data_IF_427874453894
#
_entry.id   IF_427874453894
#
_cell.length_a   1.000
_cell.length_b   1.000
_cell.length_c   1.000
_cell.angle_alpha   90.00
_cell.angle_beta   90.00
_cell.angle_gamma   90.00
#
_symmetry.space_group_name_H-M   'P 1'
#
loop_
_entity.id
_entity.type
_entity.pdbx_description
1 polymer ?
#
# COMPACT_ATOMS: atom_id res chain seq x y z
N UNK A 1 -6.94 -5.76 -0.46
CA UNK A 1 -7.44 -4.69 -0.98
C UNK A 1 -6.99 -4.34 -2.02
N UNK A 2 -6.61 -3.88 -3.43
CA UNK A 2 -5.94 -3.37 -4.00
C UNK A 2 -6.08 -2.09 -3.90
N UNK A 3 -4.87 -1.01 -4.02
CA UNK A 3 -4.93 0.15 -3.80
C UNK A 3 -5.36 0.32 -4.93
N UNK A 4 -6.36 1.92 -4.53
CA UNK A 4 -7.11 2.72 -5.70
C UNK A 4 -6.17 3.30 -6.91
N UNK A 5 -6.29 3.79 -7.64
CA UNK A 5 -5.25 4.77 -8.45
C UNK A 5 -5.02 6.08 -7.99
N UNK A 6 -6.23 6.47 -7.65
CA UNK A 6 -5.65 8.08 -6.39
C UNK A 6 -5.13 8.07 -5.48
N UNK A 7 -5.08 7.03 -4.33
CA UNK A 7 -4.34 6.25 -3.39
C UNK A 7 -3.22 6.33 -3.57
N UNK A 8 -2.92 5.52 -4.80
CA UNK A 8 -1.24 5.18 -5.18
C UNK A 8 -0.71 6.47 -5.74
N UNK A 9 -1.36 7.75 -6.10
CA UNK A 9 -0.98 8.86 -6.81
C UNK A 9 -0.14 9.54 -5.60
N UNK A 10 -1.41 9.69 -4.81
CA UNK A 10 -1.05 10.49 -3.40
C UNK A 10 0.00 9.91 -2.55
N UNK A 11 0.13 9.07 -2.62
CA UNK A 11 1.38 8.28 -1.65
C UNK A 11 2.79 8.41 -2.35
N UNK A 12 3.07 7.84 -4.24
CA UNK A 12 3.84 8.58 -4.32
C UNK A 12 4.51 9.87 -4.62
N UNK A 13 3.08 11.02 -4.25
CA UNK A 13 3.48 11.89 -4.68
C UNK A 13 4.05 12.96 -3.71
N UNK A 14 3.76 11.82 -2.17
CA UNK A 14 4.13 12.50 -1.11
C UNK A 14 5.46 12.07 -0.84
N UNK A 15 6.15 10.78 -1.15
CA UNK A 15 7.50 10.46 -1.12
C UNK A 15 8.32 10.12 -1.84
N UNK A 16 8.13 10.55 -3.47
CA UNK A 16 8.83 10.83 -4.50
C UNK A 16 9.93 11.77 -4.64
N UNK A 17 11.24 11.07 -4.84
CA UNK A 17 12.79 11.60 -4.42
C UNK A 17 12.62 12.89 -5.39
N UNK A 18 12.19 12.95 -7.07
CA UNK A 18 12.05 13.47 -7.70
C UNK A 18 10.54 13.47 -8.65
N UNK A 19 10.86 14.10 -9.69
CA UNK A 19 8.92 14.44 -10.37
C UNK A 19 9.06 13.56 -10.88
N UNK A 20 9.92 12.29 -11.48
CA UNK A 20 9.86 10.92 -12.14
C UNK A 20 9.69 9.81 -11.10
N UNK A 21 10.13 9.65 -9.97
CA UNK A 21 10.33 9.20 -9.18
C UNK A 21 9.36 8.54 -8.84
N UNK A 22 8.81 7.47 -8.94
CA UNK A 22 8.24 6.46 -8.94
C UNK A 22 8.45 4.87 -8.66
N UNK A 23 9.60 4.43 -7.96
CA UNK A 23 9.96 3.36 -7.41
C UNK A 23 11.56 3.37 -6.32
N UNK A 24 11.97 4.66 -5.92
CA UNK A 24 12.35 4.85 -4.75
C UNK A 24 12.51 3.68 -3.56
N UNK A 25 13.15 3.64 -2.79
CA UNK A 25 12.88 2.68 -1.63
C UNK A 25 11.83 3.19 -1.25
N UNK A 26 12.05 4.82 -0.82
CA UNK A 26 10.72 5.42 0.33
C UNK A 26 9.68 5.06 -0.26
N UNK A 27 9.53 5.46 -1.72
CA UNK A 27 8.05 5.05 -2.61
C UNK A 27 7.18 3.42 -2.32
N UNK A 28 8.41 2.95 -2.38
CA UNK A 28 7.99 1.27 -2.49
C UNK A 28 7.69 1.14 -1.31
N UNK A 29 8.53 1.59 -0.14
CA UNK A 29 7.93 1.17 1.50
C UNK A 29 6.90 1.80 1.66
N UNK A 30 6.41 2.94 1.68
CA UNK A 30 5.49 3.82 1.75
C UNK A 30 3.61 3.14 1.15
N UNK A 31 4.12 2.59 -0.45
CA UNK A 31 3.32 2.10 -0.49
C UNK A 31 2.75 0.70 -0.41
N UNK A 32 3.60 -0.21 0.35
CA UNK A 32 3.57 -1.67 0.79
C UNK A 32 2.86 -1.08 2.35
N UNK A 33 3.32 -0.51 3.09
CA UNK A 33 2.71 0.41 4.27
C UNK A 33 1.19 1.08 3.88
N UNK A 34 1.26 1.50 3.30
CA UNK A 34 -0.64 1.40 2.48
C UNK A 34 -1.41 0.51 2.67
N UNK A 35 -0.77 -0.10 1.55
CA UNK A 35 -1.27 -1.66 1.58
C UNK A 35 -1.32 -2.25 2.95
N UNK A 36 -0.65 -2.37 3.73
CA UNK A 36 -0.50 -3.25 4.97
C UNK A 36 -1.61 -3.21 5.63
N UNK A 37 -1.96 -1.32 5.99
CA UNK A 37 -2.81 -0.56 6.99
C UNK A 37 -4.38 -1.59 6.15
N UNK A 38 -4.30 -1.42 5.16
CA UNK A 38 -5.64 -1.62 4.42
C UNK A 38 -5.74 -3.05 4.56
N UNK A 39 -4.94 -3.81 4.71
CA UNK A 39 -5.37 -4.87 4.60
C UNK A 39 -5.68 -5.35 6.32
N UNK A 40 -5.01 -4.79 7.32
CA UNK A 40 -5.38 -4.75 8.78
C UNK A 40 -7.01 -5.04 8.97
N UNK A 41 -7.29 -3.95 8.53
CA UNK A 41 -9.47 -3.90 9.02
C UNK A 41 -9.46 -4.70 7.96
N UNK A 42 -9.10 -5.10 6.43
CA UNK A 42 -9.87 -6.06 6.02
C UNK A 42 -9.56 -7.61 6.95
N UNK A 43 -8.66 -7.87 7.37
CA UNK A 43 -8.50 -9.19 8.47
C UNK A 43 -9.23 -8.79 9.94
N UNK A 44 -9.16 -8.15 10.61
CA UNK A 44 -9.99 -7.63 11.59
C UNK A 44 -11.60 -7.95 11.14
N UNK A 45 -11.90 -7.78 10.24
CA UNK A 45 -13.68 -8.14 9.70
C UNK A 45 -13.47 -9.01 8.95
N UNK A 46 -12.49 -10.13 8.28
CA UNK A 46 -12.37 -11.20 7.71
C UNK A 46 -11.69 -11.99 8.53
N UNK A 47 -12.44 -13.05 9.94
CA UNK A 47 -10.86 -13.80 10.36
C UNK A 47 -10.34 -14.63 9.88
N UNK A 48 -11.45 -15.50 9.33
CA UNK A 48 -10.92 -16.34 8.38
C UNK A 48 -10.40 -16.53 7.08
N UNK A 49 -9.92 -15.32 7.11
CA UNK A 49 -9.39 -15.32 5.72
C UNK A 49 -7.75 -15.62 5.74
N UNK A 50 -7.78 -16.56 6.03
CA UNK A 50 -5.89 -17.14 5.95
C UNK A 50 -5.42 -16.91 5.08
N UNK A 51 -5.57 -17.33 3.58
CA UNK A 51 -4.91 -17.19 2.56
C UNK A 51 -4.60 -16.21 2.40
N UNK A 52 -5.13 -15.11 2.46
CA UNK A 52 -5.06 -13.13 1.75
C UNK A 52 -3.52 -12.95 2.94
N UNK A 53 -3.79 -13.66 4.18
CA UNK A 53 -2.83 -13.20 4.70
C UNK A 53 -1.56 -13.62 5.23
N UNK A 54 -1.06 -14.70 3.90
CA UNK A 54 0.55 -14.92 3.71
C UNK A 54 1.12 -13.90 2.88
N UNK A 55 0.03 -13.47 1.66
CA UNK A 55 0.39 -13.18 0.53
C UNK A 55 0.66 -11.32 0.84
#
# INVERSE_FOLDING_TARGET
>A
MPLTVETKKEVIEKYKLSDQDTGSTEVQVALLSERINSLMDHFSLHKKDHHSRRG
#
